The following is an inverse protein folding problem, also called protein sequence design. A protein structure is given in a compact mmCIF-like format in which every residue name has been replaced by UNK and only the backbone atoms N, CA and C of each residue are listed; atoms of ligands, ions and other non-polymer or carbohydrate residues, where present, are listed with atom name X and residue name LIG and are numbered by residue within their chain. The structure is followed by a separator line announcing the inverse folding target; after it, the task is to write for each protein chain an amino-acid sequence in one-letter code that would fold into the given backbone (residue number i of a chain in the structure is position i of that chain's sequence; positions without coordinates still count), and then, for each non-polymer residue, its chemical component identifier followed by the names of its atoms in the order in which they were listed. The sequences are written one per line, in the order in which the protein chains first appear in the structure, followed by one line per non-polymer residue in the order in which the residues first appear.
data_IF_761641988789
#
_entry.id   IF_761641988789
#
_cell.length_a   1.000
_cell.length_b   1.000
_cell.length_c   1.000
_cell.angle_alpha   90.00
_cell.angle_beta   90.00
_cell.angle_gamma   90.00
#
_symmetry.space_group_name_H-M   'P 1'
#
loop_
_entity.id
_entity.type
_entity.pdbx_description
1 polymer ?
#
# COMPACT_ATOMS: atom_id res chain seq x y z
N UNK A 1 13.57 3.23 9.71
CA UNK A 1 13.71 1.48 10.14
C UNK A 1 12.29 0.89 9.88
N UNK A 2 12.47 -0.16 8.89
CA UNK A 2 11.47 -0.72 8.80
C UNK A 2 10.50 -1.10 9.98
N UNK A 3 9.64 -2.19 9.47
CA UNK A 3 9.03 -3.36 10.27
C UNK A 3 9.90 -4.46 10.46
N UNK A 4 10.74 -4.71 11.95
CA UNK A 4 11.52 -5.72 12.03
C UNK A 4 10.65 -7.07 11.80
N UNK A 5 9.29 -7.06 11.64
CA UNK A 5 8.71 -8.82 11.31
C UNK A 5 7.89 -8.37 9.80
N UNK A 6 8.56 -8.00 8.59
CA UNK A 6 7.37 -8.06 7.80
C UNK A 6 8.05 -8.81 6.94
N UNK A 7 9.36 -9.89 7.10
CA UNK A 7 9.16 -11.41 6.59
C UNK A 7 7.98 -12.40 7.12
N UNK A 8 7.44 -11.80 8.56
CA UNK A 8 6.80 -12.97 9.34
C UNK A 8 5.52 -12.70 8.93
N UNK A 9 5.55 -11.41 8.61
CA UNK A 9 4.00 -10.97 8.07
C UNK A 9 3.58 -11.58 6.69
N UNK A 10 4.23 -11.10 5.70
CA UNK A 10 4.42 -11.61 4.22
C UNK A 10 4.18 -13.01 4.25
N UNK A 11 4.61 -14.29 4.99
CA UNK A 11 4.87 -15.56 4.95
C UNK A 11 2.99 -16.25 5.86
N UNK A 12 2.52 -15.32 6.26
CA UNK A 12 1.08 -15.69 7.34
C UNK A 12 0.20 -14.32 6.04
N UNK A 13 0.35 -13.15 5.25
CA UNK A 13 -0.53 -13.04 4.38
C UNK A 13 -0.37 -13.27 3.04
N UNK A 14 0.82 -13.59 2.39
CA UNK A 14 0.93 -14.70 0.92
C UNK A 14 1.23 -13.31 -0.05
N UNK A 15 0.70 -12.34 -0.16
CA UNK A 15 0.69 -11.23 -1.16
C UNK A 15 1.13 -9.92 -0.81
N UNK A 16 1.90 -9.30 -1.56
CA UNK A 16 2.75 -8.02 -1.69
C UNK A 16 1.64 -7.18 -1.38
N UNK A 17 0.84 -7.30 -1.83
CA UNK A 17 -0.50 -5.60 -1.73
C UNK A 17 -1.14 -5.61 -0.43
N UNK A 18 -1.66 -6.89 0.04
CA UNK A 18 -1.60 -7.32 1.52
C UNK A 18 -0.85 -6.58 2.81
N UNK A 19 0.22 -7.49 1.86
CA UNK A 19 1.23 -7.59 3.31
C UNK A 19 1.57 -5.78 3.35
N UNK A 20 1.67 -4.82 2.78
CA UNK A 20 2.02 -3.66 2.67
C UNK A 20 0.86 -2.66 3.65
N UNK A 21 -0.24 -3.17 2.72
CA UNK A 21 -1.36 -2.55 3.41
C UNK A 21 -1.77 -2.33 4.60
N UNK A 22 -1.50 -3.89 5.28
CA UNK A 22 -1.64 -4.76 6.32
C UNK A 22 -0.24 -3.75 7.23
N UNK A 23 0.55 -3.90 6.86
CA UNK A 23 1.73 -2.85 7.86
C UNK A 23 1.46 -1.52 7.80
N UNK A 24 1.68 -0.79 6.81
CA UNK A 24 1.17 0.55 6.82
C UNK A 24 0.07 0.76 7.60
N UNK A 25 -1.27 0.69 7.41
CA UNK A 25 -2.42 0.46 8.28
C UNK A 25 -1.61 0.09 9.89
N UNK A 26 -1.23 -0.29 10.37
CA UNK A 26 -1.15 -0.94 11.57
C UNK A 26 -0.08 0.03 12.50
N UNK A 27 0.68 0.69 11.50
CA UNK A 27 1.63 1.94 12.09
C UNK A 27 0.87 3.14 12.02
N UNK A 28 -0.29 3.58 11.48
CA UNK A 28 -1.13 4.67 11.19
C UNK A 28 -2.04 4.71 11.94
N UNK A 29 -2.56 3.54 11.78
CA UNK A 29 -4.56 3.64 12.06
C UNK A 29 -4.50 2.02 12.71
N UNK A 30 -5.83 1.69 12.75
CA UNK A 30 -6.67 -0.06 13.11
C UNK A 30 -6.15 -0.68 11.49
N UNK A 31 -6.22 -2.08 12.01
CA UNK A 31 -5.95 -2.59 11.39
C UNK A 31 -7.48 -2.94 10.04
N UNK A 32 -7.68 -2.98 9.07
CA UNK A 32 -8.76 -2.85 8.04
C UNK A 32 -9.23 -4.53 7.22
N UNK A 33 -8.65 -5.11 8.31
CA UNK A 33 -8.54 -6.82 7.28
C UNK A 33 -9.27 -7.54 6.48
N UNK A 34 -10.79 -6.93 6.03
CA UNK A 34 -11.55 -6.50 4.35
C UNK A 34 -11.25 -6.15 3.55
N UNK A 35 -10.61 -5.12 3.68
CA UNK A 35 -10.03 -4.20 2.80
C UNK A 35 -8.41 -4.51 2.69
N UNK A 36 -7.73 -5.28 3.67
CA UNK A 36 -6.43 -5.53 3.34
C UNK A 36 -6.48 -6.69 2.86
N UNK A 37 -7.89 -7.62 3.02
CA UNK A 37 -7.79 -8.90 1.91
C UNK A 37 -8.42 -8.61 0.37
N UNK A 38 -9.02 -7.80 0.65
CA UNK A 38 -9.81 -7.31 -0.92
C UNK A 38 -8.16 -6.89 -1.84
N UNK A 39 -7.32 -6.51 -1.47
CA UNK A 39 -6.24 -5.82 -1.42
C UNK A 39 -5.04 -7.10 -2.50
N UNK A 40 -5.47 -8.56 -1.54
CA UNK A 40 -4.75 -9.77 -2.67
C UNK A 40 -5.07 -9.62 -3.67
N UNK A 41 -5.68 -9.46 -4.62
CA UNK A 41 -6.43 -9.34 -6.04
C UNK A 41 -5.12 -7.96 -6.87
N UNK A 42 -4.31 -7.13 -6.04
CA UNK A 42 -3.45 -6.49 -6.67
C UNK A 42 -1.99 -6.98 -6.71
N UNK A 43 -1.88 -8.36 -6.12
CA UNK A 43 -0.41 -8.35 -6.26
C UNK A 43 0.07 -9.02 -7.44
N UNK A 44 1.13 -9.33 -7.32
CA UNK A 44 2.06 -9.69 -9.09
C UNK A 44 1.47 -8.49 -9.97
N UNK A 45 1.20 -7.01 -9.72
CA UNK A 45 0.33 -6.09 -10.30
C UNK A 45 -0.95 -6.54 -10.99
N UNK A 46 -1.80 -6.78 -10.16
CA UNK A 46 -3.18 -7.65 -10.29
C UNK A 46 -3.24 -8.52 -11.06
N UNK A 47 -3.45 -9.82 -10.46
CA UNK A 47 -3.39 -10.88 -10.69
C UNK A 47 -1.99 -11.51 -11.42
N UNK A 48 -0.92 -11.10 -11.14
CA UNK A 48 0.45 -11.35 -11.97
C UNK A 48 0.66 -11.00 -13.65
N UNK A 49 -0.24 -9.72 -13.95
CA UNK A 49 -0.12 -9.02 -15.30
C UNK A 49 1.38 -8.67 -15.46
N UNK A 50 1.36 -8.11 -14.16
CA UNK A 50 3.17 -7.54 -14.36
C UNK A 50 2.95 -5.89 -14.46
N UNK A 51 1.85 -5.65 -14.10
CA UNK A 51 1.76 -3.60 -14.10
C UNK A 51 1.99 -3.53 -12.84
N UNK A 52 1.59 -1.99 -12.00
CA UNK A 52 2.19 -1.14 -10.91
C UNK A 52 2.01 -2.29 -9.69
N UNK A 53 3.30 -2.51 -9.18
CA UNK A 53 3.97 -3.34 -7.82
C UNK A 53 3.11 -3.28 -6.81
N UNK A 54 2.63 -4.46 -7.15
CA UNK A 54 1.20 -4.40 -5.22
C UNK A 54 1.68 -3.65 -3.81
N UNK A 55 2.99 -4.05 -3.83
CA UNK A 55 3.31 -3.19 -2.72
C UNK A 55 3.17 -1.52 -2.51
N UNK A 56 3.52 -1.04 -3.97
CA UNK A 56 2.32 0.54 -4.53
C UNK A 56 1.34 0.26 -4.13
N UNK A 57 0.48 -0.87 -4.29
CA UNK A 57 -1.17 -0.25 -4.41
C UNK A 57 -1.80 -0.75 -3.24
N UNK A 58 -0.83 -1.95 -2.23
CA UNK A 58 -1.24 -1.60 -0.67
C UNK A 58 -0.86 -0.48 -0.13
N UNK A 59 0.35 0.13 -0.08
CA UNK A 59 0.76 1.21 0.61
C UNK A 59 -0.45 2.36 -0.04
N UNK A 60 -0.70 2.62 -1.37
CA UNK A 60 -1.56 3.84 -1.32
C UNK A 60 -2.93 3.70 -1.01
N UNK A 61 -3.25 2.35 -0.52
CA UNK A 61 -4.72 1.85 0.02
C UNK A 61 -4.56 2.27 1.24
N UNK A 62 -3.47 2.10 2.39
CA UNK A 62 -3.07 2.62 3.56
C UNK A 62 -3.05 4.01 3.74
N UNK A 63 -2.59 4.49 3.05
CA UNK A 63 -2.50 6.17 2.59
C UNK A 63 -3.93 6.49 2.32
N UNK A 64 -4.78 6.56 1.53
CA UNK A 64 -6.35 6.42 1.61
C UNK A 64 -6.81 6.25 2.65
N UNK A 65 -6.65 4.96 3.94
CA UNK A 65 -7.55 5.04 4.67
C UNK A 65 -7.13 5.62 5.90
N UNK A 66 -6.03 6.27 5.91
CA UNK A 66 -5.25 6.88 7.31
C UNK A 66 -5.91 8.58 7.27
N UNK A 67 -5.56 8.94 5.50
CA UNK A 67 -6.34 9.87 5.12
C UNK A 67 -7.56 9.98 5.71
N UNK A 68 -7.92 9.33 4.98
CA UNK A 68 -9.62 9.32 5.70
C UNK A 68 -10.19 9.35 6.77
N UNK A 69 -9.64 8.50 8.07
CA UNK A 69 -9.08 8.69 9.30
C UNK A 69 -9.22 10.08 9.94
N UNK A 70 -8.08 10.80 9.12
CA UNK A 70 -7.56 11.93 9.94
C UNK A 70 -7.78 13.44 9.56
N UNK A 71 -8.03 13.49 8.33
CA UNK A 71 -9.06 14.18 7.67
C UNK A 71 -10.13 14.51 8.19
N UNK A 72 -10.58 16.20 8.19
CA UNK A 72 -12.31 16.34 8.45
C UNK A 72 -13.23 16.42 7.50
N UNK A 73 -12.55 16.26 6.45
CA UNK A 73 -13.24 17.06 5.19
C UNK A 73 -12.78 15.97 3.86
N UNK A 74 -13.64 15.14 3.33
CA UNK A 74 -13.87 14.60 2.46
C UNK A 74 -12.25 14.28 1.26
N UNK A 75 -12.56 15.62 0.70
CA UNK A 75 -11.98 17.01 -0.56
C UNK A 75 -10.69 16.59 0.19
N UNK A 76 -10.19 17.21 1.37
CA UNK A 76 -9.33 16.91 2.01
C UNK A 76 -8.27 15.65 2.28
N UNK A 77 -8.90 14.79 2.43
CA UNK A 77 -8.98 13.49 2.54
C UNK A 77 -8.15 12.93 1.29
N UNK A 78 -9.42 13.20 -0.06
CA UNK A 78 -8.53 12.61 -1.00
C UNK A 78 -7.39 13.72 -1.45
N UNK A 79 -7.51 14.73 -1.48
CA UNK A 79 -5.95 15.22 -1.75
C UNK A 79 -5.02 14.85 -1.11
N UNK A 80 -5.24 14.99 0.15
CA UNK A 80 -3.78 14.30 0.85
C UNK A 80 -3.34 12.81 0.59
N UNK A 81 -4.64 12.30 -0.08
CA UNK A 81 -4.18 10.57 -0.18
C UNK A 81 -3.56 10.79 -1.28
N UNK A 82 -4.30 11.47 -2.51
CA UNK A 82 -3.51 11.85 -3.78
C UNK A 82 -1.95 12.63 -3.74
N UNK A 83 -1.86 13.02 -2.98
CA UNK A 83 -0.38 14.00 -3.07
C UNK A 83 0.76 12.91 -2.17
N UNK A 84 -0.34 12.21 -1.01
CA UNK A 84 0.83 10.81 -0.61
C UNK A 84 1.41 9.69 -1.13
N UNK A 85 0.46 9.60 -1.80
CA UNK A 85 0.39 8.56 -2.99
C UNK A 85 1.94 8.99 -3.99
N UNK A 86 1.39 9.90 -4.83
CA UNK A 86 2.48 10.41 -5.83
C UNK A 86 4.11 10.61 -5.06
N UNK A 87 4.18 10.79 -3.69
CA UNK A 87 5.30 11.36 -3.20
C UNK A 87 5.86 9.28 -3.05
N UNK A 88 4.71 8.86 -2.84
CA UNK A 88 5.36 7.07 -2.29
C UNK A 88 5.94 6.65 -3.84
N UNK A 89 5.19 7.03 -4.85
CA UNK A 89 5.42 6.68 -6.42
C UNK A 89 6.78 7.24 -6.64
N UNK A 90 7.15 8.57 -6.45
CA UNK A 90 8.30 9.06 -6.80
C UNK A 90 9.75 8.45 -6.23
N UNK A 91 9.40 8.49 -4.65
CA UNK A 91 10.42 7.55 -3.93
C UNK A 91 10.44 5.99 -4.63
N UNK A 92 9.96 5.41 -4.72
CA UNK A 92 9.82 4.12 -5.10
C UNK A 92 10.49 4.10 -6.73
N UNK A 93 9.58 4.66 -7.60
CA UNK A 93 10.20 5.11 -8.63
C UNK A 93 12.34 5.31 -8.77
N UNK A 94 12.53 6.28 -7.84
CA UNK A 94 13.68 6.99 -7.90
C UNK A 94 14.88 5.62 -7.10
N UNK A 95 14.19 5.00 -6.40
CA UNK A 95 14.56 3.76 -5.64
C UNK A 95 15.19 2.40 -6.52
N UNK A 96 13.86 1.94 -7.28
CA UNK A 96 13.62 0.39 -7.83
C UNK A 96 13.44 0.67 -9.06
N UNK A 97 13.43 1.86 -10.47
CA UNK A 97 13.72 3.07 -11.03
C UNK A 97 12.80 1.82 -11.75
N UNK A 98 11.51 1.66 -11.44
CA UNK A 98 10.57 1.16 -11.96
C UNK A 98 9.08 1.07 -10.97
N UNK A 99 7.96 1.29 -11.21
CA UNK A 99 6.97 0.62 -10.76
C UNK A 99 6.07 -0.65 -10.71
N UNK A 100 6.57 -0.83 -12.25
CA UNK A 100 5.97 -2.09 -12.31
C UNK A 100 6.25 -3.50 -11.64
N UNK A 101 5.66 -4.51 -11.89
CA UNK A 101 6.15 -5.68 -11.06
C UNK A 101 6.24 -6.81 -12.10
N UNK A 102 6.65 -6.87 -13.18
CA UNK A 102 7.67 -7.22 -13.90
C UNK A 102 8.69 -7.04 -14.34
N UNK A 103 9.12 -5.52 -14.56
CA UNK A 103 10.48 -5.06 -14.93
C UNK A 103 11.67 -5.02 -13.67
#
# INVERSE_FOLDING_TARGET
MGPKDARKVFRKLGTCSRTFFHIVNREFGPPKELEERAADALAGGILQEGHQCGMLWGASLAVGAEAYRTCNDQNEAITVAIIATQSLMNSFTKNEHTINCRD
#
